data_IF_168859522564
#
_entry.id   IF_168859522564
#
_cell.length_a   1.000
_cell.length_b   1.000
_cell.length_c   1.000
_cell.angle_alpha   90.00
_cell.angle_beta   90.00
_cell.angle_gamma   90.00
#
_symmetry.space_group_name_H-M   'P 1'
#
loop_
_entity.id
_entity.type
_entity.pdbx_description
1 polymer ?
#
# COMPACT_ATOMS: atom_id res chain seq x y z
N UNK A 1 -20.78 18.79 -0.39
CA UNK A 1 -20.67 17.96 -1.64
C UNK A 1 -19.45 16.79 -1.26
N UNK A 2 -20.16 15.02 -1.33
CA UNK A 2 -19.63 14.13 -1.41
C UNK A 2 -18.15 14.84 -2.27
N UNK A 3 -16.61 13.67 -1.34
CA UNK A 3 -15.23 14.26 -1.85
C UNK A 3 -15.54 12.80 -2.39
N UNK A 4 -14.82 12.99 -3.42
CA UNK A 4 -14.14 11.96 -4.72
C UNK A 4 -12.65 11.50 -3.77
N UNK A 5 -12.85 9.73 -4.10
CA UNK A 5 -12.36 9.12 -3.63
C UNK A 5 -11.12 8.92 -4.76
N UNK A 6 -9.93 8.95 -4.62
CA UNK A 6 -8.96 9.12 -5.67
C UNK A 6 -7.82 8.06 -4.91
N UNK A 7 -7.69 7.20 -5.63
CA UNK A 7 -6.20 6.58 -5.34
C UNK A 7 -5.09 7.10 -5.92
N UNK A 8 -4.01 6.99 -5.83
CA UNK A 8 -2.73 6.89 -6.57
C UNK A 8 -1.74 5.86 -6.48
N UNK A 9 -1.07 5.49 -7.50
CA UNK A 9 0.05 4.18 -7.52
C UNK A 9 1.30 4.72 -8.16
N UNK A 10 2.55 4.82 -7.58
CA UNK A 10 3.97 4.74 -8.03
C UNK A 10 3.79 3.64 -9.06
N UNK A 11 3.76 3.21 -10.10
CA UNK A 11 3.09 1.86 -10.57
C UNK A 11 4.49 1.66 -11.66
N UNK A 12 5.13 0.16 -11.62
CA UNK A 12 5.78 -0.38 -12.46
C UNK A 12 6.05 -2.18 -12.27
N UNK A 13 5.09 -2.38 -11.37
CA UNK A 13 4.95 -3.94 -11.38
C UNK A 13 3.98 -4.39 -11.54
N UNK A 14 3.86 -5.13 -12.95
CA UNK A 14 2.96 -5.77 -13.21
C UNK A 14 2.46 -7.02 -12.71
N UNK A 15 2.90 -7.79 -11.58
CA UNK A 15 2.69 -8.64 -10.74
C UNK A 15 1.85 -9.14 -9.27
N UNK A 16 2.19 -7.43 -9.15
CA UNK A 16 1.56 -6.73 -7.66
C UNK A 16 0.41 -5.62 -7.98
N UNK A 17 0.36 -5.09 -9.25
CA UNK A 17 -0.83 -4.34 -10.00
C UNK A 17 -1.51 -5.14 -10.21
N UNK A 18 -1.76 -6.16 -10.67
CA UNK A 18 -2.99 -7.26 -11.78
C UNK A 18 -3.75 -7.82 -9.94
N UNK A 19 -3.10 -8.03 -9.02
CA UNK A 19 -3.38 -8.04 -7.69
C UNK A 19 -4.77 -7.04 -7.03
N UNK A 20 -3.30 -5.77 -6.76
CA UNK A 20 -3.92 -4.50 -6.66
C UNK A 20 -5.04 -4.36 -7.38
N UNK A 21 -5.01 -4.40 -8.50
CA UNK A 21 -6.44 -4.02 -9.13
C UNK A 21 -7.88 -4.46 -8.74
N UNK A 22 -7.73 -6.32 -8.63
CA UNK A 22 -8.37 -6.86 -7.86
C UNK A 22 -8.82 -5.85 -6.47
N UNK A 23 -8.04 -5.53 -5.79
CA UNK A 23 -8.72 -4.91 -5.01
C UNK A 23 -9.15 -4.31 -4.52
N UNK A 24 -8.27 -2.84 -5.49
CA UNK A 24 -8.79 -1.59 -5.81
C UNK A 24 -10.27 -1.59 -6.39
N UNK A 25 -10.46 -2.36 -7.49
CA UNK A 25 -11.84 -2.47 -8.35
C UNK A 25 -12.81 -2.69 -7.49
N UNK A 26 -12.86 -3.72 -6.65
CA UNK A 26 -13.72 -4.09 -5.80
C UNK A 26 -14.04 -3.04 -4.53
N UNK A 27 -13.20 -2.09 -4.39
CA UNK A 27 -13.80 -0.60 -3.55
C UNK A 27 -14.96 -0.23 -3.64
N UNK A 28 -15.66 -0.33 -2.73
CA UNK A 28 -17.42 1.01 -2.64
C UNK A 28 -16.24 1.83 -2.66
N UNK A 29 -16.95 2.28 -3.91
CA UNK A 29 -16.84 4.69 -4.10
C UNK A 29 -15.68 4.76 -4.42
N UNK A 30 -14.47 3.91 -4.92
CA UNK A 30 -13.72 4.45 -5.72
C UNK A 30 -14.42 5.35 -7.24
N UNK A 31 -13.61 6.37 -6.93
CA UNK A 31 -13.69 7.48 -8.47
C UNK A 31 -12.92 7.20 -9.60
N UNK A 32 -12.03 7.07 -9.07
CA UNK A 32 -10.29 7.10 -9.80
C UNK A 32 -9.13 6.55 -9.06
N UNK A 33 -8.64 5.71 -9.96
CA UNK A 33 -7.04 5.37 -9.84
C UNK A 33 -6.27 5.45 -10.57
N UNK A 34 -5.52 6.66 -9.86
CA UNK A 34 -4.15 7.14 -11.41
C UNK A 34 -3.16 5.73 -10.94
N UNK A 35 -2.45 5.71 -12.26
CA UNK A 35 -1.28 4.85 -12.33
C UNK A 35 -0.22 5.76 -12.72
N UNK A 36 0.33 6.61 -11.70
CA UNK A 36 1.72 7.28 -11.86
C UNK A 36 2.93 6.43 -12.44
N UNK A 37 3.04 7.23 -13.68
CA UNK A 37 4.17 6.10 -14.25
C UNK A 37 5.59 6.01 -13.74
N UNK A 38 5.85 5.31 -13.08
CA UNK A 38 7.12 4.74 -12.48
C UNK A 38 7.81 3.92 -12.95
N UNK A 39 7.76 3.42 -14.07
CA UNK A 39 8.25 2.34 -14.71
C UNK A 39 9.43 2.46 -15.09
N UNK A 40 10.49 1.79 -15.19
CA UNK A 40 12.28 1.63 -15.26
C UNK A 40 11.88 0.93 -16.44
N UNK A 41 11.19 0.22 -17.34
CA UNK A 41 11.26 -0.79 -18.45
C UNK A 41 10.00 -0.40 -19.44
N UNK A 42 9.93 -0.37 -20.73
CA UNK A 42 8.61 0.16 -21.28
C UNK A 42 7.73 -1.22 -21.41
N UNK A 43 8.18 -2.56 -20.90
CA UNK A 43 7.31 -3.28 -20.95
C UNK A 43 6.18 -2.99 -19.60
N UNK A 44 6.41 -2.72 -18.72
CA UNK A 44 5.98 -2.32 -17.58
C UNK A 44 4.77 -0.99 -17.90
N UNK A 45 5.52 0.30 -18.91
CA UNK A 45 4.60 0.92 -19.72
C UNK A 45 2.92 0.56 -20.58
N UNK A 46 3.46 -0.75 -21.16
CA UNK A 46 2.76 -1.27 -21.87
C UNK A 46 1.80 -1.82 -21.20
N UNK A 47 2.10 -2.69 -20.38
CA UNK A 47 0.94 -3.14 -19.21
C UNK A 47 0.10 -1.78 -18.26
N UNK A 48 1.07 -0.55 -18.06
CA UNK A 48 0.07 0.39 -17.56
C UNK A 48 -1.05 0.64 -18.53
N UNK A 49 -0.96 1.10 -19.62
CA UNK A 49 -1.42 1.34 -20.91
C UNK A 49 -2.56 -0.02 -21.21
N UNK A 50 -2.05 -1.01 -20.84
CA UNK A 50 -3.54 -2.23 -20.68
C UNK A 50 -3.99 -2.05 -19.77
N UNK A 51 -3.94 -2.34 -18.39
CA UNK A 51 -4.39 -1.91 -17.18
C UNK A 51 -5.58 -0.68 -17.35
N UNK A 52 -5.37 0.63 -17.83
CA UNK A 52 -6.16 1.75 -18.02
C UNK A 52 -7.13 1.34 -18.96
N UNK A 53 -6.82 0.57 -19.75
CA UNK A 53 -8.18 0.24 -21.00
C UNK A 53 -9.17 -1.12 -20.46
N UNK A 54 -8.62 -1.48 -19.16
CA UNK A 54 -9.56 -2.33 -17.95
C UNK A 54 -10.79 -2.09 -17.75
N UNK A 55 -10.84 -0.62 -17.13
CA UNK A 55 -11.63 0.19 -16.29
C UNK A 55 -11.60 1.34 -16.53
N UNK A 56 -13.17 2.28 -16.92
CA UNK A 56 -12.83 3.47 -17.18
C UNK A 56 -12.23 4.35 -15.93
N UNK A 57 -12.24 4.04 -14.37
CA UNK A 57 -11.87 4.75 -13.45
C UNK A 57 -10.58 4.18 -13.35
N UNK A 58 -9.13 3.64 -14.09
CA UNK A 58 -8.36 4.36 -14.34
C UNK A 58 -7.34 4.72 -15.57
N UNK A 59 -6.66 5.73 -14.68
CA UNK A 59 -5.69 6.88 -15.43
C UNK A 59 -4.86 6.66 -16.02
N UNK A 60 -3.43 6.63 -16.64
CA UNK A 60 -2.45 6.91 -16.36
C UNK A 60 -1.94 8.71 -16.59
N UNK A 61 -1.22 8.73 -15.35
CA UNK A 61 -0.75 10.03 -15.61
C UNK A 61 1.13 10.02 -15.63
N UNK A 62 1.49 10.78 -16.13
CA UNK A 62 3.08 10.72 -16.80
C UNK A 62 3.46 12.19 -16.86
N UNK A 63 5.17 12.07 -16.26
CA UNK A 63 5.83 13.47 -16.13
C UNK A 63 6.26 13.64 -17.24
N UNK A 64 6.59 14.71 -18.27
CA UNK A 64 7.97 14.70 -19.01
C UNK A 64 9.12 14.73 -18.37
N UNK A 65 10.08 13.55 -19.11
CA UNK A 65 11.45 13.30 -18.45
C UNK A 65 11.71 12.36 -17.59
N UNK A 66 10.78 11.60 -17.14
CA UNK A 66 10.65 10.71 -16.52
C UNK A 66 11.35 9.40 -16.29
N UNK A 67 12.50 9.30 -15.60
CA UNK A 67 13.04 7.63 -15.46
C UNK A 67 13.18 7.57 -14.36
N UNK A 68 11.53 6.63 -14.02
CA UNK A 68 11.28 5.83 -12.92
C UNK A 68 12.66 5.63 -11.82
N UNK A 69 12.57 6.12 -10.79
CA UNK A 69 12.77 6.45 -9.38
C UNK A 69 12.18 6.68 -8.34
N UNK A 70 12.38 5.88 -6.94
CA UNK A 70 12.01 6.30 -6.03
C UNK A 70 12.03 7.63 -5.38
N UNK A 71 12.78 8.50 -5.89
CA UNK A 71 13.36 9.91 -4.98
C UNK A 71 12.17 10.97 -5.97
N UNK A 72 11.20 10.46 -7.02
CA UNK A 72 10.92 11.33 -7.86
C UNK A 72 9.43 11.09 -8.42
N UNK A 73 8.80 10.48 -7.60
CA UNK A 73 7.54 10.18 -6.89
C UNK A 73 6.58 11.52 -6.44
N UNK A 74 7.16 12.19 -5.72
CA UNK A 74 7.21 13.38 -5.21
C UNK A 74 6.68 14.64 -5.82
N UNK A 75 7.21 15.16 -7.17
CA UNK A 75 6.82 15.51 -8.65
C UNK A 75 5.23 15.33 -8.62
N UNK A 76 4.84 13.99 -8.43
CA UNK A 76 3.22 13.61 -8.88
C UNK A 76 2.11 14.35 -7.85
N UNK A 77 2.60 14.56 -6.72
CA UNK A 77 1.77 15.20 -5.55
C UNK A 77 0.93 16.53 -5.65
N UNK A 78 1.92 17.07 -7.06
CA UNK A 78 0.90 18.43 -7.57
C UNK A 78 0.53 18.21 -8.20
N UNK A 79 -0.56 16.77 -8.53
CA UNK A 79 -1.11 16.67 -9.67
C UNK A 79 -2.58 16.23 -8.23
N UNK A 80 -2.52 16.66 -7.49
CA UNK A 80 -2.99 15.77 -6.75
C UNK A 80 -4.07 17.18 -5.70
N UNK A 81 -4.29 17.86 -6.65
CA UNK A 81 -4.98 19.25 -6.29
C UNK A 81 -6.33 19.40 -5.98
N UNK A 82 -7.20 18.72 -6.60
CA UNK A 82 -8.85 18.59 -6.85
C UNK A 82 -9.32 18.70 -5.13
N UNK A 83 -10.10 20.12 -4.79
CA UNK A 83 -10.12 20.63 -3.30
C UNK A 83 -11.15 19.85 -3.11
N UNK A 84 -11.55 18.54 -3.77
CA UNK A 84 -13.42 17.66 -3.42
C UNK A 84 -12.69 16.72 -3.50
N UNK A 85 -11.49 16.23 -3.47
CA UNK A 85 -11.08 14.82 -3.93
C UNK A 85 -10.29 14.64 -2.29
N UNK A 86 -10.45 13.31 -1.98
CA UNK A 86 -9.18 12.38 -0.81
C UNK A 86 -8.99 11.68 -1.83
N UNK A 87 -7.27 11.53 -1.62
CA UNK A 87 -6.27 10.80 -2.57
C UNK A 87 -5.79 9.87 -1.52
N UNK A 88 -5.91 8.98 -1.80
CA UNK A 88 -4.78 7.48 -1.03
C UNK A 88 -3.52 7.33 -2.14
N UNK A 89 -2.69 7.32 -1.39
CA UNK A 89 -1.42 7.15 -2.53
C UNK A 89 -1.21 5.67 -1.71
N UNK A 90 -1.32 4.51 -2.81
CA UNK A 90 -1.11 3.39 -2.12
C UNK A 90 0.29 2.62 -2.99
N UNK A 91 1.26 1.90 -2.38
CA UNK A 91 2.41 1.54 -3.34
C UNK A 91 1.93 0.22 -3.97
N UNK A 92 2.91 -0.10 -5.17
CA UNK A 92 1.87 -0.99 -6.03
C UNK A 92 2.25 -2.40 -5.62
N UNK A 93 2.78 -2.84 -4.74
CA UNK A 93 2.96 -4.21 -4.02
C UNK A 93 2.44 -4.05 -2.55
N UNK A 94 1.33 -3.35 -2.20
CA UNK A 94 0.04 -3.69 -1.81
C UNK A 94 -0.74 -5.18 -2.08
N UNK A 95 -0.71 -5.95 -1.28
CA UNK A 95 -1.42 -7.74 -1.82
C UNK A 95 -2.55 -7.67 -0.86
N UNK A 96 -3.18 -6.51 0.09
CA UNK A 96 -4.47 -6.96 1.04
C UNK A 96 -5.12 -6.03 0.83
N UNK A 97 -6.16 -5.67 0.68
CA UNK A 97 -6.92 -4.86 1.40
C UNK A 97 -7.94 -5.12 1.76
N UNK A 98 -8.53 -4.80 2.60
CA UNK A 98 -10.09 -5.28 3.54
C UNK A 98 -11.02 -4.75 2.48
N UNK A 99 -12.34 -5.32 2.50
CA UNK A 99 -13.30 -4.67 2.32
C UNK A 99 -13.85 -3.38 2.56
N UNK A 100 -13.89 -2.33 2.00
CA UNK A 100 -14.67 -1.02 2.54
C UNK A 100 -13.15 -0.25 3.42
N UNK A 101 -11.88 -0.35 3.15
CA UNK A 101 -10.80 0.07 3.80
C UNK A 101 -10.57 1.71 2.97
N UNK A 102 -10.81 1.64 2.16
CA UNK A 102 -10.79 3.42 1.71
C UNK A 102 -11.86 4.12 1.96
N UNK A 103 -12.83 3.70 2.05
CA UNK A 103 -14.40 4.30 2.52
C UNK A 103 -13.90 4.82 3.98
N UNK A 104 -14.14 3.67 4.72
CA UNK A 104 -13.42 3.55 5.93
C UNK A 104 -12.31 4.96 6.31
N UNK A 105 -11.05 4.54 5.79
CA UNK A 105 -10.23 5.62 5.74
C UNK A 105 -10.42 7.31 5.64
N UNK A 106 -11.30 7.24 4.86
CA UNK A 106 -11.92 8.14 3.87
C UNK A 106 -13.27 8.95 5.26
N UNK A 107 -13.80 8.13 5.89
CA UNK A 107 -14.78 8.50 6.79
C UNK A 107 -14.12 8.84 8.26
N UNK A 108 -13.07 8.29 8.49
CA UNK A 108 -12.26 8.73 9.89
C UNK A 108 -11.55 9.58 9.65
N UNK A 109 -11.06 10.03 8.23
CA UNK A 109 -10.76 11.39 7.81
C UNK A 109 -11.23 12.59 7.99
N UNK A 110 -12.68 12.21 7.95
CA UNK A 110 -13.79 13.53 7.83
C UNK A 110 -14.06 13.47 9.36
N UNK A 111 -14.19 12.95 10.10
CA UNK A 111 -14.75 12.45 11.31
C UNK A 111 -13.67 13.51 12.27
N UNK A 112 -12.14 12.54 11.85
CA UNK A 112 -11.23 13.74 13.08
C UNK A 112 -11.12 14.71 12.97
N UNK A 113 -11.19 15.77 10.89
CA UNK A 113 -10.99 17.02 10.66
C UNK A 113 -12.19 17.85 11.53
N UNK A 114 -13.42 16.99 11.85
CA UNK A 114 -14.63 17.60 11.72
C UNK A 114 -14.61 18.24 13.36
N UNK A 115 -14.07 16.54 14.27
CA UNK A 115 -13.85 16.95 15.57
C UNK A 115 -12.77 18.00 16.09
N UNK A 116 -11.71 18.36 15.41
CA UNK A 116 -10.31 19.23 15.44
C UNK A 116 -10.95 20.16 15.09
N UNK A 117 -11.60 20.80 14.31
CA UNK A 117 -12.34 22.30 14.33
C UNK A 117 -13.16 22.24 15.57
N UNK A 118 -14.24 21.62 15.72
CA UNK A 118 -15.38 21.81 17.01
C UNK A 118 -14.20 21.91 17.82
N UNK A 119 -13.10 21.37 18.29
CA UNK A 119 -12.13 21.61 19.68
C UNK A 119 -11.45 22.38 19.33
N UNK A 120 -11.02 23.15 18.75
CA UNK A 120 -9.78 24.26 18.17
C UNK A 120 -8.91 23.33 18.08
N UNK A 121 -8.49 22.18 17.70
CA UNK A 121 -7.60 22.04 17.60
C UNK A 121 -6.67 21.52 16.44
N UNK A 122 -5.53 21.30 16.17
CA UNK A 122 -4.73 20.95 14.76
C UNK A 122 -5.49 19.87 14.39
N UNK A 123 -5.86 20.07 13.09
CA UNK A 123 -6.22 18.65 12.08
C UNK A 123 -5.32 18.15 11.59
N UNK A 124 -5.38 16.81 11.52
CA UNK A 124 -4.28 15.71 10.83
C UNK A 124 -4.20 16.39 9.30
N UNK A 125 -2.53 16.01 8.88
CA UNK A 125 -2.08 16.53 7.53
C UNK A 125 -2.38 15.69 6.90
N UNK A 126 -2.20 14.05 7.43
CA UNK A 126 -2.99 12.78 6.81
C UNK A 126 -3.05 11.54 7.82
N UNK A 127 -3.54 10.86 6.62
CA UNK A 127 -4.00 9.32 7.47
C UNK A 127 -3.67 8.15 7.09
N UNK A 128 -2.79 7.41 7.39
CA UNK A 128 -1.89 6.17 7.06
C UNK A 128 -2.88 4.81 7.61
N UNK A 129 -3.30 3.96 6.84
CA UNK A 129 -3.84 2.76 7.44
C UNK A 129 -2.84 2.06 8.16
N UNK A 130 -3.58 1.10 8.80
CA UNK A 130 -2.24 0.00 9.43
C UNK A 130 -2.27 -0.97 8.67
N UNK A 131 -0.85 -1.16 8.86
CA UNK A 131 -0.12 -1.60 7.27
C UNK A 131 0.76 -3.08 8.14
N UNK A 132 0.43 -4.01 7.70
CA UNK A 132 0.97 -5.47 7.91
C UNK A 132 2.45 -5.70 7.02
N UNK A 133 3.60 -5.79 7.51
CA UNK A 133 4.78 -5.78 6.87
C UNK A 133 5.07 -4.16 6.53
N UNK A 134 4.82 -3.16 7.90
CA UNK A 134 5.62 -1.83 7.91
C UNK A 134 6.08 -2.46 9.48
N UNK A 135 7.29 -1.56 9.80
CA UNK A 135 8.28 -1.61 11.21
C UNK A 135 7.34 -0.77 12.17
N UNK A 136 7.18 0.38 11.83
CA UNK A 136 6.33 1.00 12.88
C UNK A 136 4.59 0.12 13.30
N UNK A 137 4.02 0.41 12.09
CA UNK A 137 2.80 -0.57 12.49
C UNK A 137 3.13 -2.35 13.12
N UNK A 138 4.26 -2.82 12.65
CA UNK A 138 4.76 -4.10 13.19
C UNK A 138 5.01 -3.80 14.85
N UNK A 139 5.41 -2.85 15.34
CA UNK A 139 5.70 -2.53 16.55
C UNK A 139 3.98 -1.94 17.28
N UNK A 140 3.14 -1.45 16.35
CA UNK A 140 1.95 -1.07 16.91
C UNK A 140 1.34 -2.60 17.03
N UNK A 141 1.52 -3.26 16.25
CA UNK A 141 0.83 -4.10 16.66
C UNK A 141 0.90 -5.60 17.86
N UNK A 142 2.36 -5.31 17.87
CA UNK A 142 2.78 -6.32 18.81
C UNK A 142 2.82 -5.82 20.03
N UNK A 143 2.34 -4.19 20.56
CA UNK A 143 2.72 -3.82 21.82
C UNK A 143 0.74 -3.28 21.87
N UNK A 144 -0.11 -2.84 21.14
CA UNK A 144 -1.35 -2.53 21.19
C UNK A 144 -2.09 -3.70 20.89
N UNK A 145 -1.81 -4.23 19.83
CA UNK A 145 -2.81 -5.36 19.43
C UNK A 145 -2.38 -6.59 20.00
N UNK A 146 -0.98 -6.54 21.10
CA UNK A 146 -0.56 -7.84 22.16
C UNK A 146 -0.50 -9.22 21.10
N UNK A 147 -0.05 -8.87 19.49
CA UNK A 147 0.20 -9.81 18.77
C UNK A 147 1.76 -10.36 19.21
N UNK A 148 2.14 -12.15 19.43
CA UNK A 148 2.97 -12.67 19.77
C UNK A 148 3.97 -12.82 19.03
N UNK A 149 4.76 -11.61 19.21
CA UNK A 149 5.93 -11.54 18.31
C UNK A 149 7.54 -11.56 19.22
N UNK A 150 7.70 -12.72 19.33
CA UNK A 150 8.89 -12.88 19.72
C UNK A 150 10.12 -12.14 19.62
N UNK A 151 10.45 -11.23 18.56
CA UNK A 151 11.34 -10.24 18.01
C UNK A 151 11.25 -8.88 19.30
N UNK A 152 12.44 -8.29 19.63
CA UNK A 152 12.69 -7.15 19.87
C UNK A 152 12.69 -6.14 18.80
N UNK A 153 11.31 -5.61 18.46
CA UNK A 153 10.96 -4.56 17.98
C UNK A 153 10.81 -3.18 18.38
N UNK A 154 11.85 -2.07 17.77
CA UNK A 154 12.28 -0.84 17.20
C UNK A 154 10.65 -0.10 17.12
N UNK A 155 10.67 1.39 17.60
CA UNK A 155 9.80 2.13 16.66
C UNK A 155 10.28 2.89 16.00
N UNK A 156 10.56 2.40 14.61
CA UNK A 156 11.43 3.20 14.06
C UNK A 156 11.32 2.61 12.77
N UNK A 157 11.08 3.75 11.54
CA UNK A 157 11.00 2.85 10.18
C UNK A 157 12.15 2.34 9.86
N UNK A 158 13.19 2.77 10.14
CA UNK A 158 14.85 2.05 10.01
C UNK A 158 14.76 0.65 10.45
N UNK A 159 13.75 0.09 11.13
CA UNK A 159 13.93 -1.30 12.42
C UNK A 159 14.85 -2.06 11.33
N UNK A 160 15.42 -3.14 11.58
CA UNK A 160 16.41 -3.84 10.96
C UNK A 160 15.61 -5.43 10.76
N UNK A 161 14.25 -5.19 11.96
CA UNK A 161 13.53 -6.47 11.59
C UNK A 161 12.38 -6.36 10.91
N UNK A 162 11.71 -4.95 11.47
CA UNK A 162 10.28 -4.88 10.60
C UNK A 162 10.41 -4.08 8.88
N UNK A 163 11.92 -3.42 9.03
CA UNK A 163 12.16 -2.84 7.67
C UNK A 163 12.83 -4.03 6.60
N UNK A 164 13.65 -4.99 7.32
CA UNK A 164 14.69 -5.52 6.18
C UNK A 164 14.81 -6.99 6.47
N UNK A 165 14.27 -7.58 7.61
CA UNK A 165 14.37 -9.32 7.70
C UNK A 165 13.37 -9.69 6.91
N UNK A 166 13.50 -10.08 5.95
CA UNK A 166 12.67 -11.59 5.05
C UNK A 166 11.70 -12.52 5.72
N UNK A 167 12.79 -13.01 7.17
CA UNK A 167 12.07 -14.44 7.87
C UNK A 167 10.98 -13.64 8.38
N UNK A 168 11.16 -12.21 9.45
CA UNK A 168 10.52 -11.62 9.96
C UNK A 168 9.24 -11.04 9.70
N UNK A 169 9.21 -10.85 8.45
CA UNK A 169 8.09 -10.12 7.20
C UNK A 169 7.38 -11.49 7.00
N UNK A 170 8.23 -12.48 6.25
CA UNK A 170 6.89 -13.97 5.95
C UNK A 170 6.28 -14.45 6.96
N UNK A 171 6.66 -14.51 8.26
CA UNK A 171 6.40 -14.91 9.76
C UNK A 171 4.86 -14.02 9.91
N UNK A 172 5.58 -12.74 10.10
CA UNK A 172 4.11 -11.66 9.73
C UNK A 172 2.98 -11.98 9.07
N UNK A 173 3.39 -11.96 8.08
CA UNK A 173 2.37 -12.44 6.68
C UNK A 173 1.63 -13.40 6.90
N UNK A 174 2.42 -14.95 7.08
CA UNK A 174 1.87 -16.60 7.52
C UNK A 174 0.96 -15.71 8.91
N UNK A 175 0.91 -15.67 9.50
CA UNK A 175 -0.07 -14.91 10.85
C UNK A 175 -0.88 -14.58 9.98
N UNK A 176 -1.00 -13.19 10.01
CA UNK A 176 -2.19 -12.49 9.09
C UNK A 176 -3.00 -13.29 8.57
N UNK A 177 -2.60 -13.63 7.12
CA UNK A 177 -2.95 -14.49 6.29
C UNK A 177 -3.76 -15.75 7.05
N UNK A 178 -3.50 -16.61 7.89
CA UNK A 178 -4.29 -17.69 8.48
C UNK A 178 -5.63 -16.88 9.52
N UNK A 179 -5.27 -15.36 9.37
CA UNK A 179 -6.44 -14.77 10.63
C UNK A 179 -7.50 -14.62 9.44
N UNK A 180 -7.07 -13.88 8.43
CA UNK A 180 -7.60 -13.66 7.41
C UNK A 180 -8.42 -14.73 6.50
N UNK A 181 -7.95 -15.90 6.22
CA UNK A 181 -8.83 -16.63 5.83
C UNK A 181 -9.68 -16.86 6.76
N UNK A 182 -9.97 -17.21 7.83
CA UNK A 182 -10.62 -17.47 9.24
C UNK A 182 -12.04 -16.34 9.42
N UNK A 183 -11.52 -14.85 8.34
CA UNK A 183 -12.46 -14.14 8.67
C UNK A 183 -12.17 -12.89 10.06
N UNK A 184 -11.29 -12.95 10.82
CA UNK A 184 -10.81 -12.81 11.95
C UNK A 184 -9.78 -11.94 11.96
N UNK A 185 -10.35 -10.07 12.03
CA UNK A 185 -9.29 -9.45 11.90
C UNK A 185 -9.20 -8.09 13.12
N UNK A 186 -9.93 -8.68 13.81
CA UNK A 186 -9.55 -7.93 15.35
C UNK A 186 -8.46 -8.40 16.08
N UNK A 187 -7.71 -9.20 15.83
CA UNK A 187 -6.70 -9.50 16.37
C UNK A 187 -5.56 -8.81 15.89
N UNK A 188 -5.99 -8.00 14.65
CA UNK A 188 -4.53 -6.87 13.93
C UNK A 188 -4.77 -5.44 14.27
N UNK A 189 -6.25 -5.24 14.63
CA UNK A 189 -6.72 -3.61 15.18
C UNK A 189 -6.31 -3.18 16.62
N UNK A 190 -5.69 -1.84 16.42
CA UNK A 190 -5.37 -0.68 17.18
C UNK A 190 -6.18 0.00 17.46
N UNK A 191 -5.78 1.21 18.23
CA UNK A 191 -6.39 2.10 18.27
C UNK A 191 -5.33 3.40 17.35
N UNK A 192 -6.10 4.64 17.56
CA UNK A 192 -5.83 5.43 16.13
C UNK A 192 -4.42 5.84 16.70
N UNK A 193 -3.19 5.92 16.16
CA UNK A 193 -1.82 6.79 17.04
C UNK A 193 -2.06 8.27 16.16
N UNK A 194 -1.06 9.10 16.58
CA UNK A 194 -0.90 10.29 16.05
C UNK A 194 0.26 9.90 15.69
N UNK A 195 0.79 10.58 14.55
CA UNK A 195 2.26 10.74 13.99
C UNK A 195 2.88 12.14 13.88
N UNK A 196 4.15 12.25 14.40
CA UNK A 196 4.83 13.46 14.67
C UNK A 196 6.22 13.02 14.94
N UNK A 197 7.19 13.97 13.98
CA UNK A 197 8.76 13.32 14.41
C UNK A 197 9.11 12.89 14.25
N UNK A 198 8.91 11.58 13.55
CA UNK A 198 9.20 10.42 13.43
C UNK A 198 9.01 9.97 11.58
N UNK A 199 9.74 9.18 11.12
CA UNK A 199 9.94 8.89 9.20
C UNK A 199 8.82 7.74 9.61
N UNK A 200 7.82 7.62 8.64
CA UNK A 200 6.84 6.24 8.79
C UNK A 200 7.19 5.88 7.36
N UNK A 201 7.46 4.73 6.90
CA UNK A 201 7.38 4.22 5.63
C UNK A 201 6.01 4.26 5.06
N UNK A 202 5.54 5.28 4.18
CA UNK A 202 4.53 5.30 2.85
C UNK A 202 3.92 3.99 2.13
N UNK A 203 3.04 3.17 2.87
CA UNK A 203 2.38 2.07 1.73
C UNK A 203 0.96 2.44 1.51
N UNK A 204 0.22 3.10 2.21
CA UNK A 204 -1.12 3.07 2.36
C UNK A 204 -1.29 4.38 3.05
N UNK A 205 -1.49 5.77 2.09
CA UNK A 205 -1.46 7.69 2.85
C UNK A 205 -2.44 7.99 2.13
N UNK A 206 -3.61 8.26 2.80
CA UNK A 206 -4.75 9.42 2.78
C UNK A 206 -4.90 10.87 3.05
N UNK A 207 -4.84 11.82 2.18
CA UNK A 207 -4.64 12.52 2.25
C UNK A 207 -5.65 13.97 1.23
N UNK A 208 -5.95 14.74 1.96
CA UNK A 208 -7.00 15.72 1.41
C UNK A 208 -6.52 16.69 0.32
N UNK A 209 -7.03 16.93 -1.29
CA UNK A 209 -6.46 17.65 -2.24
C UNK A 209 -6.65 19.05 -1.95
N UNK A 210 -7.21 19.61 -1.15
CA UNK A 210 -7.05 21.17 -0.35
C UNK A 210 -6.07 21.27 0.05
N UNK A 211 -5.75 20.48 0.95
CA UNK A 211 -4.80 20.85 1.49
C UNK A 211 -3.21 20.58 0.89
N UNK A 212 -3.21 19.94 -0.56
CA UNK A 212 -1.85 19.70 -1.70
C UNK A 212 -1.95 21.09 -1.91
N UNK A 213 -3.58 21.70 -2.19
CA UNK A 213 -3.48 22.81 -3.20
C UNK A 213 -3.22 24.26 -2.42
N UNK A 214 -3.45 24.02 -0.89
CA UNK A 214 -3.11 25.36 -0.17
C UNK A 214 -1.52 25.06 0.38
N UNK A 215 -0.77 24.05 0.08
CA UNK A 215 0.43 23.71 0.86
C UNK A 215 1.55 24.21 -0.72
N UNK A 216 1.14 23.97 -1.49
CA UNK A 216 1.69 23.69 -3.47
C UNK A 216 2.40 23.03 -2.97
N UNK A 217 4.13 23.58 -3.14
CA UNK A 217 5.16 22.39 -3.08
C UNK A 217 5.58 22.19 -2.10
N UNK A 218 4.83 22.81 -0.99
CA UNK A 218 5.67 22.75 0.57
C UNK A 218 4.91 21.21 1.00
N UNK A 219 3.89 21.11 0.07
CA UNK A 219 2.77 19.69 0.67
C UNK A 219 4.15 18.03 0.62
N UNK A 220 4.77 18.24 -0.83
CA UNK A 220 6.26 17.42 -1.00
C UNK A 220 6.76 18.22 -2.00
N UNK A 221 7.89 18.82 -1.14
CA UNK A 221 9.09 19.29 -2.43
C UNK A 221 9.77 18.16 -3.11
N UNK A 222 10.22 18.44 -4.77
CA UNK A 222 10.71 17.40 -5.24
C UNK A 222 12.02 16.86 -5.18
N UNK A 223 12.90 17.49 -3.93
CA UNK A 223 14.26 16.76 -3.66
C UNK A 223 14.04 16.51 -2.46
N UNK A 224 13.07 16.02 -1.20
CA UNK A 224 12.72 15.20 -0.27
C UNK A 224 12.50 14.14 0.13
N UNK A 225 13.06 13.57 0.88
CA UNK A 225 12.85 12.03 1.19
C UNK A 225 10.95 12.30 1.63
N UNK A 226 10.63 11.62 0.76
CA UNK A 226 8.42 12.01 1.08
C UNK A 226 8.37 11.41 2.22
N UNK A 227 8.61 10.19 2.68
CA UNK A 227 8.72 9.80 4.18
C UNK A 227 8.74 10.59 5.19
N UNK A 228 10.19 10.75 5.10
CA UNK A 228 10.73 11.62 6.10
C UNK A 228 9.90 13.15 6.62
N UNK A 229 9.32 13.38 5.28
CA UNK A 229 9.02 15.13 4.85
C UNK A 229 7.70 15.01 5.42
N UNK A 230 6.72 14.05 4.77
CA UNK A 230 5.51 14.06 5.19
C UNK A 230 5.28 13.27 6.87
N UNK A 231 5.70 12.80 7.25
CA UNK A 231 5.24 12.36 8.90
C UNK A 231 6.41 12.67 9.96
N UNK A 232 7.36 13.59 9.34
CA UNK A 232 8.01 14.51 10.75
C UNK A 232 8.65 15.67 10.02
N UNK A 233 8.64 16.13 9.18
CA UNK A 233 9.08 17.61 8.72
C UNK A 233 7.88 18.37 8.22
N UNK A 234 6.83 18.44 7.92
CA UNK A 234 5.65 18.68 7.50
C UNK A 234 4.79 18.79 8.66
N UNK A 235 4.70 18.12 9.61
CA UNK A 235 4.33 18.03 10.58
C UNK A 235 4.86 19.14 11.75
N UNK A 236 5.73 18.98 12.02
CA UNK A 236 6.77 20.23 12.92
C UNK A 236 6.58 21.96 12.41
N UNK A 237 6.77 21.42 11.12
CA UNK A 237 6.95 22.77 10.37
C UNK A 237 4.91 23.70 10.63
N UNK A 238 4.11 22.92 10.71
CA UNK A 238 2.57 23.01 10.28
C UNK A 238 2.19 23.10 11.81
N UNK A 239 2.65 22.56 12.87
CA UNK A 239 1.91 21.92 13.92
C UNK A 239 0.56 20.87 14.07
N UNK A 240 0.69 20.53 12.71
CA UNK A 240 -0.47 19.34 12.45
C UNK A 240 0.16 17.39 12.31
N UNK A 241 -0.45 17.05 13.26
CA UNK A 241 0.02 15.55 13.53
C UNK A 241 -0.34 14.73 12.12
N UNK A 242 -0.07 13.77 11.78
CA UNK A 242 -0.34 12.57 10.94
C UNK A 242 -0.74 11.90 11.62
N UNK A 243 -1.62 10.89 11.25
CA UNK A 243 -2.69 9.40 11.96
C UNK A 243 -2.49 8.11 11.04
N UNK A 244 -2.16 7.18 12.55
CA UNK A 244 -2.59 6.05 11.37
C UNK A 244 -3.58 5.24 12.22
N UNK A 245 -4.34 5.43 11.41
CA UNK A 245 -5.80 4.32 11.74
C UNK A 245 -5.83 3.52 11.81
N UNK A 246 -5.96 2.37 13.17
CA UNK A 246 -5.70 1.58 13.85
C UNK A 246 -7.05 0.20 12.88
N UNK A 247 -7.94 0.92 12.36
CA UNK A 247 -9.10 -0.26 11.86
C UNK A 247 -9.20 -0.15 10.57
N UNK A 248 -8.80 0.65 10.01
CA UNK A 248 -7.76 0.21 8.24
C UNK A 248 -6.78 -0.69 7.79
N UNK A 249 -6.93 -1.73 7.76
CA UNK A 249 -5.97 -2.89 7.52
C UNK A 249 -5.54 -3.07 6.20
N UNK A 250 -4.68 -3.22 5.99
CA UNK A 250 -3.85 -3.61 4.65
C UNK A 250 -2.77 -4.30 4.81
N UNK A 251 -1.77 -4.89 3.44
CA UNK A 251 -0.51 -5.41 3.74
C UNK A 251 0.13 -4.88 2.45
N UNK A 252 1.14 -4.75 3.12
CA UNK A 252 2.20 -4.25 2.33
C UNK A 252 3.04 -5.48 2.01
N UNK A 253 3.85 -6.30 0.80
CA UNK A 253 4.06 -7.03 -0.09
C UNK A 253 5.80 -7.07 0.96
N UNK A 254 6.41 -6.50 0.77
CA UNK A 254 8.26 -6.17 0.66
C UNK A 254 8.82 -4.78 1.18
N UNK A 255 9.26 -4.90 2.27
CA UNK A 255 10.60 -3.59 1.86
C UNK A 255 11.63 -3.88 0.36
N UNK A 256 12.46 -3.29 0.48
CA UNK A 256 13.18 -3.55 -1.21
C UNK A 256 14.22 -4.41 -0.46
N UNK A 257 14.80 -4.75 0.61
CA UNK A 257 15.63 -5.59 1.01
C UNK A 257 15.32 -7.17 1.02
N UNK A 258 13.77 -7.29 1.72
CA UNK A 258 12.96 -8.37 1.56
C UNK A 258 12.29 -9.06 0.27
N UNK A 259 11.91 -8.30 -0.33
CA UNK A 259 11.56 -8.95 -1.83
C UNK A 259 11.74 -9.80 -2.25
N UNK A 260 13.13 -9.90 -2.63
CA UNK A 260 13.35 -11.42 -3.29
C UNK A 260 13.47 -12.95 -2.60
N UNK A 261 13.40 -12.92 -1.26
CA UNK A 261 13.65 -14.18 -0.40
C UNK A 261 11.89 -14.22 -0.10
N UNK A 262 11.10 -12.88 -0.33
CA UNK A 262 9.47 -13.54 -0.05
C UNK A 262 8.80 -13.81 -1.38
N UNK A 263 9.10 -13.25 -2.50
CA UNK A 263 8.88 -13.77 -3.78
C UNK A 263 9.50 -15.24 -4.13
N UNK A 264 10.44 -15.89 -3.81
CA UNK A 264 10.68 -17.03 -3.56
C UNK A 264 10.10 -18.03 -2.47
N UNK A 265 9.51 -17.32 -1.43
CA UNK A 265 9.12 -18.22 -0.20
C UNK A 265 7.80 -18.95 -0.93
N UNK A 266 6.87 -18.16 -1.94
CA UNK A 266 5.36 -18.62 -2.67
C UNK A 266 4.39 -17.75 -1.74
N UNK A 267 4.86 -17.23 -1.11
CA UNK A 267 3.97 -15.97 -0.31
C UNK A 267 3.01 -15.35 -1.32
N UNK A 268 3.74 -14.53 -2.23
CA UNK A 268 2.55 -13.76 -3.14
C UNK A 268 1.60 -14.48 -4.32
N UNK A 269 1.87 -16.10 -4.01
CA UNK A 269 0.87 -17.02 -5.03
C UNK A 269 -0.13 -17.13 -3.93
N UNK A 270 -0.26 -17.49 -2.32
CA UNK A 270 -1.04 -17.34 -1.43
C UNK A 270 -1.68 -16.00 -0.88
N UNK A 271 -1.31 -14.93 -1.54
CA UNK A 271 -2.15 -13.53 -2.09
C UNK A 271 -3.34 -14.06 -3.15
N UNK A 272 -2.36 -14.48 -4.17
CA UNK A 272 -3.59 -14.83 -5.34
C UNK A 272 -4.54 -15.61 -5.04
N UNK A 273 -4.25 -16.61 -4.47
CA UNK A 273 -4.94 -17.79 -3.96
C UNK A 273 -6.23 -17.42 -3.17
N UNK A 274 -5.71 -16.41 -2.06
CA UNK A 274 -6.96 -15.80 -0.93
C UNK A 274 -7.22 -14.78 -2.00
N UNK A 275 -7.33 -14.52 -2.79
CA UNK A 275 -8.11 -13.43 -3.96
C UNK A 275 -8.90 -14.38 -4.84
N UNK A 276 -8.83 -15.45 -5.31
CA UNK A 276 -8.99 -16.73 -5.91
C UNK A 276 -8.67 -16.20 -7.63
N UNK A 277 -7.56 -15.59 -7.80
CA UNK A 277 -6.84 -15.30 -9.24
C UNK A 277 -5.56 -16.15 -9.63
N UNK A 278 -5.45 -16.12 -10.85
CA UNK A 278 -3.90 -16.33 -11.41
C UNK A 278 -3.14 -15.98 -11.04
N UNK A 279 -2.15 -16.53 -11.02
CA UNK A 279 -0.51 -16.11 -10.66
C UNK A 279 0.09 -15.44 -12.01
N UNK A 280 0.39 -14.31 -12.45
CA UNK A 280 0.99 -14.12 -13.41
C UNK A 280 2.48 -14.49 -13.51
N UNK A 281 2.90 -14.77 -14.83
CA UNK A 281 4.21 -14.98 -14.80
C UNK A 281 5.45 -13.55 -14.49
N UNK A 282 6.55 -13.90 -13.15
CA UNK A 282 6.99 -12.88 -13.13
C UNK A 282 8.65 -12.95 -12.56
N UNK A 283 9.50 -12.48 -12.88
CA UNK A 283 11.05 -12.26 -13.12
C UNK A 283 11.22 -12.60 -11.43
N UNK A 284 11.99 -14.47 -11.51
CA UNK A 284 13.13 -14.32 -10.17
C UNK A 284 14.30 -14.14 -10.17
N UNK A 285 15.22 -13.49 -9.77
CA UNK A 285 16.27 -12.92 -9.41
C UNK A 285 16.67 -14.03 -9.14
N UNK A 286 17.90 -14.87 -10.23
CA UNK A 286 19.21 -16.46 -8.85
C UNK A 286 18.45 -17.58 -8.84
N UNK A 287 17.12 -17.90 -9.64
CA UNK A 287 16.57 -18.98 -9.35
C UNK A 287 18.26 -20.21 -10.67
N UNK A 288 18.26 -21.30 -10.46
CA UNK A 288 19.07 -22.58 -10.87
C UNK A 288 17.78 -22.62 -11.85
N UNK A 289 18.09 -23.39 -12.97
CA UNK A 289 17.39 -23.90 -14.03
C UNK A 289 16.29 -24.91 -13.46
N UNK A 290 16.82 -25.38 -12.39
CA UNK A 290 15.76 -26.49 -11.72
C UNK A 290 14.36 -26.16 -11.00
N UNK A 291 15.02 -25.03 -10.77
CA UNK A 291 13.90 -24.15 -9.87
C UNK A 291 12.85 -23.27 -10.82
N UNK A 292 13.44 -23.04 -11.74
CA UNK A 292 12.35 -22.38 -13.08
C UNK A 292 11.55 -23.64 -13.62
N UNK A 293 11.93 -24.97 -13.90
CA UNK A 293 11.38 -25.73 -14.11
C UNK A 293 10.08 -26.04 -12.78
N UNK A 294 10.54 -26.66 -11.52
CA UNK A 294 9.96 -26.62 -10.60
C UNK A 294 8.65 -25.47 -10.69
N UNK A 295 8.95 -24.87 -10.38
CA UNK A 295 8.14 -23.58 -10.38
C UNK A 295 7.11 -23.56 -11.95
N UNK A 296 7.62 -23.81 -12.87
CA UNK A 296 6.54 -23.82 -13.84
C UNK A 296 5.90 -24.94 -14.03
N UNK A 297 5.80 -26.46 -13.60
CA UNK A 297 5.52 -26.91 -13.19
C UNK A 297 4.69 -27.16 -12.12
N UNK A 298 4.59 -26.80 -11.33
CA UNK A 298 3.65 -26.17 -10.21
C UNK A 298 2.58 -25.32 -10.59
N UNK A 299 2.69 -24.25 -11.33
CA UNK A 299 1.60 -23.34 -11.77
C UNK A 299 1.28 -24.12 -12.92
N UNK A 300 1.50 -24.91 -13.73
CA UNK A 300 0.99 -25.89 -14.25
C UNK A 300 0.11 -26.90 -13.82
N UNK A 301 0.38 -27.17 -12.83
CA UNK A 301 -0.48 -27.99 -11.84
C UNK A 301 -1.83 -27.14 -11.24
N UNK A 302 -1.78 -26.07 -11.02
CA UNK A 302 -2.39 -24.88 -10.13
C UNK A 302 -3.33 -24.51 -11.24
N UNK A 303 -3.08 -24.26 -12.44
CA UNK A 303 -4.06 -23.95 -13.45
C UNK A 303 -4.71 -25.06 -13.98
N UNK A 304 -4.63 -26.13 -13.78
CA UNK A 304 -5.16 -27.47 -14.38
C UNK A 304 -6.41 -27.61 -13.10
N UNK A 305 -5.89 -27.88 -12.17
CA UNK A 305 -6.86 -27.54 -10.79
C UNK A 305 -8.01 -26.56 -10.48
N UNK A 306 -7.75 -25.42 -11.03
CA UNK A 306 -8.62 -24.20 -11.43
C UNK A 306 -9.88 -24.33 -12.18
N UNK A 307 -9.39 -25.11 -13.36
CA UNK A 307 -9.84 -25.24 -14.80
C UNK A 307 -10.90 -26.54 -14.34
N UNK A 308 -10.58 -27.64 -13.61
CA UNK A 308 -11.79 -27.96 -13.45
C UNK A 308 -12.42 -28.39 -12.54
N UNK A 309 -12.45 -26.95 -11.55
CA UNK A 309 -13.60 -26.34 -11.08
C UNK A 309 -14.79 -25.22 -11.35
N UNK A 310 -13.89 -25.11 -12.45
CA UNK A 310 -14.42 -24.06 -13.10
C UNK A 310 -15.70 -24.54 -14.40
N UNK A 311 -15.75 -26.04 -14.32
CA UNK A 311 -15.93 -26.95 -15.72
C UNK A 311 -17.46 -27.64 -14.83
N UNK A 312 -17.61 -27.54 -13.55
CA UNK A 312 -18.72 -28.35 -12.97
C UNK A 312 -19.79 -27.40 -11.93
N UNK A 313 -20.04 -26.20 -13.33
CA UNK A 313 -20.83 -25.15 -12.64
C UNK A 313 -22.09 -25.20 -13.94
#
# INVERSE_FOLDING_TARGET
MPSKLVVVTPAGREHYLELLAHHLLSQPGLHEWQLWDNCRRESDRVYLRRLAQRDPRIRVVSIPAFEGCHRSSNRFYRRCDDPRAFYIKIDDDVVYLEPGALERLRQTARAQRQAAQLLGRPVPLWWSALVVNNAICSWLLKHHAKLELPERLSCQASDPLGGACPAFALRLHERFLAQVEQGRLEPFRVPDFPVSLSRLSINCLGFWGQDVLRLGQRFCPDDADEEEWLSAVLPSLTGRHGCVVGDVLVAHFACEAQEQALLRSGLLERYYALAGRPVPDYPLQGLSLPQRLRRWLRARQRRHKAGLVAGIG
#
